data_IF_592669943156
#
_entry.id   IF_592669943156
#
_cell.length_a   1.000
_cell.length_b   1.000
_cell.length_c   1.000
_cell.angle_alpha   90.00
_cell.angle_beta   90.00
_cell.angle_gamma   90.00
#
_symmetry.space_group_name_H-M   'P 1'
#
loop_
_entity.id
_entity.type
_entity.pdbx_description
1 polymer ?
#
# COMPACT_ATOMS: atom_id res chain seq x y z
N UNK A 1 1.35 -2.45 36.27
CA UNK A 1 2.00 -2.65 34.98
C UNK A 1 1.87 -3.71 34.57
N UNK A 2 1.22 -3.84 33.38
CA UNK A 2 1.28 -5.49 32.72
C UNK A 2 1.92 -5.04 31.38
N UNK A 3 2.92 -5.53 31.41
CA UNK A 3 3.63 -5.50 29.50
C UNK A 3 2.65 -6.88 28.76
N UNK A 4 2.21 -6.09 27.74
CA UNK A 4 1.73 -6.97 26.88
C UNK A 4 2.61 -6.79 25.39
N UNK A 5 3.18 -8.50 25.61
CA UNK A 5 4.21 -8.50 24.22
C UNK A 5 2.79 -8.97 23.10
N UNK A 6 3.59 -8.31 21.77
CA UNK A 6 3.28 -8.72 20.98
C UNK A 6 3.69 -10.03 20.01
N UNK A 7 3.42 -11.73 20.21
CA UNK A 7 4.10 -12.21 19.65
C UNK A 7 3.25 -12.33 18.07
N UNK A 8 3.77 -12.18 16.94
CA UNK A 8 3.80 -12.34 15.31
C UNK A 8 3.92 -13.83 15.47
N UNK A 9 2.27 -14.12 15.13
CA UNK A 9 2.01 -15.76 14.86
C UNK A 9 2.16 -15.59 13.17
N UNK A 10 3.07 -16.75 13.34
CA UNK A 10 3.65 -17.51 11.74
C UNK A 10 2.24 -18.63 11.42
N UNK A 11 1.86 -18.64 10.07
CA UNK A 11 0.68 -19.61 9.67
C UNK A 11 1.66 -20.71 8.86
N UNK A 12 2.52 -21.30 9.60
CA UNK A 12 2.41 -22.75 8.51
C UNK A 12 1.28 -23.64 8.19
N UNK A 13 1.75 -23.33 7.08
CA UNK A 13 0.11 -24.35 5.96
C UNK A 13 0.76 -26.09 6.17
N UNK A 14 -0.31 -26.40 6.74
CA UNK A 14 0.25 -28.22 7.04
C UNK A 14 -0.61 -29.34 6.29
N UNK A 15 -0.13 -30.00 4.92
CA UNK A 15 -0.80 -30.79 4.53
C UNK A 15 -1.36 -32.07 4.75
N UNK A 16 -2.96 -31.88 5.02
CA UNK A 16 -3.02 -33.58 5.41
C UNK A 16 -3.72 -34.55 4.54
N UNK A 17 -2.89 -35.46 4.47
CA UNK A 17 -3.64 -36.43 3.42
C UNK A 17 -4.70 -37.28 4.10
N UNK A 18 -5.92 -37.94 3.67
CA UNK A 18 -6.96 -38.54 4.60
C UNK A 18 -6.43 -40.28 4.17
N UNK A 19 -6.30 -40.78 5.66
CA UNK A 19 -6.89 -42.12 5.46
C UNK A 19 -7.52 -42.78 6.93
N UNK A 20 -8.11 -43.63 6.60
CA UNK A 20 -8.89 -44.65 7.61
C UNK A 20 -10.08 -44.12 8.78
N UNK A 21 -11.35 -44.37 8.28
CA UNK A 21 -12.35 -44.89 9.10
C UNK A 21 -12.24 -45.28 10.74
N UNK A 22 -13.04 -45.26 11.71
CA UNK A 22 -13.56 -45.87 12.66
C UNK A 22 -15.09 -45.61 13.07
N UNK A 23 -15.56 -46.60 13.07
CA UNK A 23 -17.08 -46.32 13.27
C UNK A 23 -17.84 -45.40 14.07
N UNK A 24 -19.50 -45.44 13.79
CA UNK A 24 -20.06 -44.44 14.45
C UNK A 24 -21.04 -45.19 15.63
N UNK A 25 -20.45 -45.08 17.29
CA UNK A 25 -21.37 -45.53 18.16
C UNK A 25 -22.42 -44.26 18.51
N UNK A 26 -23.69 -44.75 18.55
CA UNK A 26 -24.84 -44.06 18.17
C UNK A 26 -24.85 -43.65 20.33
N UNK A 27 -24.72 -42.68 20.67
CA UNK A 27 -24.57 -42.02 21.98
C UNK A 27 -26.11 -41.63 22.34
N UNK A 28 -27.11 -42.32 22.98
CA UNK A 28 -28.24 -42.25 23.25
C UNK A 28 -28.28 -40.80 24.47
N UNK A 29 -29.00 -39.95 23.85
CA UNK A 29 -28.84 -38.05 24.18
C UNK A 29 -29.98 -38.46 24.95
N UNK A 30 -29.56 -38.66 26.29
CA UNK A 30 -30.99 -38.30 27.51
C UNK A 30 -31.03 -36.66 27.36
N UNK A 31 -31.95 -35.96 27.14
CA UNK A 31 -32.33 -34.29 27.11
C UNK A 31 -32.60 -34.22 29.04
N UNK A 32 -31.26 -33.86 29.75
CA UNK A 32 -31.89 -33.02 30.61
C UNK A 32 -32.14 -31.59 30.20
N UNK A 33 -33.36 -31.41 30.45
CA UNK A 33 -33.55 -30.15 30.47
C UNK A 33 -33.08 -29.19 31.76
N UNK A 34 -31.71 -28.51 31.60
CA UNK A 34 -31.29 -27.46 32.67
C UNK A 34 -31.30 -26.08 31.79
N UNK A 35 -32.29 -25.40 31.50
CA UNK A 35 -32.93 -24.00 31.12
C UNK A 35 -32.17 -23.28 32.01
N UNK A 36 -31.06 -22.94 32.19
CA UNK A 36 -30.38 -21.59 32.64
C UNK A 36 -29.32 -21.11 31.88
N UNK A 37 -29.68 -20.59 30.88
CA UNK A 37 -29.00 -19.53 30.25
C UNK A 37 -29.36 -18.25 30.47
N UNK A 38 -28.59 -17.96 31.17
CA UNK A 38 -28.58 -16.67 32.05
C UNK A 38 -28.73 -15.46 31.19
N UNK A 39 -29.47 -14.93 30.80
CA UNK A 39 -29.97 -13.89 29.46
C UNK A 39 -28.72 -12.44 30.07
N UNK A 40 -27.58 -13.11 29.54
CA UNK A 40 -26.84 -11.74 29.46
C UNK A 40 -27.07 -10.31 29.36
N UNK A 41 -27.72 -9.31 30.46
CA UNK A 41 -28.52 -8.24 30.46
C UNK A 41 -28.37 -7.96 29.18
N UNK A 42 -29.32 -8.10 28.04
CA UNK A 42 -29.54 -7.38 27.00
C UNK A 42 -28.85 -6.08 26.55
N UNK A 43 -29.12 -4.83 27.56
CA UNK A 43 -27.89 -3.84 27.50
C UNK A 43 -26.31 -4.01 27.32
N UNK A 44 -26.02 -5.25 28.02
CA UNK A 44 -24.19 -5.42 27.91
C UNK A 44 -24.12 -6.02 26.80
N UNK A 45 -24.93 -6.95 26.38
CA UNK A 45 -24.70 -7.53 24.50
C UNK A 45 -25.05 -6.35 23.67
N UNK A 46 -26.10 -5.67 23.64
CA UNK A 46 -26.04 -4.53 22.61
C UNK A 46 -24.49 -3.12 22.85
N UNK A 47 -24.02 -3.38 23.93
CA UNK A 47 -22.82 -2.11 24.15
C UNK A 47 -21.88 -2.83 23.87
N UNK A 48 -21.57 -4.26 24.00
CA UNK A 48 -20.81 -4.89 22.99
C UNK A 48 -20.62 -5.56 21.85
N UNK A 49 -21.87 -5.30 21.04
CA UNK A 49 -22.02 -5.12 19.66
C UNK A 49 -21.82 -4.09 19.31
N UNK A 50 -22.26 -3.02 19.68
CA UNK A 50 -22.28 -1.43 19.05
C UNK A 50 -20.46 -1.20 18.76
N UNK A 51 -19.79 -1.68 20.46
CA UNK A 51 -18.02 -1.49 20.51
C UNK A 51 -17.48 -2.16 19.62
N UNK A 52 -17.83 -3.69 19.14
CA UNK A 52 -17.22 -4.42 17.92
C UNK A 52 -17.70 -3.78 16.68
N UNK A 53 -18.87 -3.29 16.45
CA UNK A 53 -19.08 -2.36 15.44
C UNK A 53 -18.55 -1.11 14.71
N UNK A 54 -17.81 -0.32 16.12
CA UNK A 54 -17.22 0.74 16.13
C UNK A 54 -15.90 0.43 15.90
N UNK A 55 -15.46 -0.79 16.42
CA UNK A 55 -13.88 -1.19 15.89
C UNK A 55 -13.91 -2.00 14.63
N UNK A 56 -14.46 -2.24 14.36
CA UNK A 56 -14.95 -2.52 12.33
C UNK A 56 -14.68 -1.34 11.57
N UNK A 57 -15.29 -0.43 12.24
CA UNK A 57 -15.29 1.05 11.28
C UNK A 57 -13.96 1.60 11.25
N UNK A 58 -13.77 1.49 12.16
CA UNK A 58 -12.12 2.35 12.19
C UNK A 58 -11.09 1.87 11.25
N UNK A 59 -11.34 0.99 10.54
CA UNK A 59 -9.53 0.47 9.52
C UNK A 59 -10.92 0.91 8.48
N UNK A 60 -11.98 1.82 7.95
CA UNK A 60 -12.45 1.99 6.48
C UNK A 60 -11.93 3.49 6.53
N UNK A 61 -11.35 4.30 7.15
CA UNK A 61 -10.69 5.50 7.03
C UNK A 61 -9.61 5.48 6.15
N UNK A 62 -9.21 5.57 5.20
CA UNK A 62 -7.93 5.43 3.74
C UNK A 62 -7.00 5.98 4.43
N UNK A 63 -6.00 4.94 4.75
CA UNK A 63 -4.92 5.60 4.90
C UNK A 63 -3.70 6.63 3.98
N UNK A 64 -3.73 7.69 4.00
CA UNK A 64 -2.76 7.82 3.19
C UNK A 64 -1.69 7.98 2.93
N UNK A 65 -0.67 6.90 3.19
CA UNK A 65 1.14 6.62 3.66
C UNK A 65 1.64 7.75 2.79
N UNK A 66 2.17 8.44 3.57
CA UNK A 66 3.61 9.27 3.01
C UNK A 66 4.85 8.28 3.03
N UNK A 67 5.35 8.79 2.00
CA UNK A 67 6.93 7.81 1.77
C UNK A 67 7.78 9.31 1.49
N UNK A 68 8.62 9.04 2.21
CA UNK A 68 10.39 9.87 1.70
C UNK A 68 11.28 8.91 0.34
N UNK A 69 11.67 9.86 -0.06
CA UNK A 69 12.18 9.50 -1.44
C UNK A 69 13.21 10.14 -1.72
N UNK A 70 14.08 10.08 -2.45
CA UNK A 70 15.02 10.58 -3.45
C UNK A 70 14.01 10.70 -5.07
N UNK A 71 14.27 12.33 -5.58
CA UNK A 71 13.82 12.67 -6.10
C UNK A 71 14.83 12.58 -7.83
N UNK A 72 15.27 12.36 -8.55
CA UNK A 72 15.83 12.62 -9.62
C UNK A 72 15.40 13.24 -10.81
N UNK A 73 16.05 13.25 -12.02
CA UNK A 73 15.24 13.72 -13.30
C UNK A 73 15.73 12.42 -14.60
N UNK A 74 14.09 12.64 -15.12
CA UNK A 74 14.22 11.25 -16.30
C UNK A 74 13.55 11.79 -17.01
N UNK A 75 14.48 11.42 -18.64
CA UNK A 75 13.92 12.01 -19.59
C UNK A 75 12.35 10.85 -20.31
N UNK A 76 11.65 11.21 -20.71
CA UNK A 76 10.68 10.95 -20.91
C UNK A 76 10.20 10.60 -22.91
N UNK A 77 10.45 11.31 -22.86
CA UNK A 77 10.61 12.15 -24.45
C UNK A 77 11.61 11.25 -25.23
N UNK A 78 10.87 11.28 -26.52
CA UNK A 78 11.49 10.29 -27.54
C UNK A 78 12.92 10.89 -27.80
N UNK A 79 14.12 10.06 -27.84
CA UNK A 79 15.04 10.10 -28.39
C UNK A 79 16.15 10.37 -27.23
N UNK A 80 15.83 10.29 -25.79
CA UNK A 80 16.20 10.66 -24.45
C UNK A 80 17.08 9.24 -23.60
N UNK A 81 17.42 8.96 -22.49
CA UNK A 81 18.24 7.68 -22.37
C UNK A 81 16.92 6.74 -22.13
N UNK A 82 15.62 7.00 -21.68
CA UNK A 82 14.77 6.23 -21.41
C UNK A 82 14.21 5.74 -22.63
N UNK A 83 13.48 4.01 -22.79
CA UNK A 83 12.48 3.65 -23.27
C UNK A 83 11.31 3.91 -23.58
N UNK A 84 10.58 4.01 -24.01
CA UNK A 84 8.92 3.59 -24.12
C UNK A 84 8.55 3.28 -22.45
N UNK A 85 7.92 4.22 -22.21
CA UNK A 85 7.01 3.89 -20.29
C UNK A 85 6.30 2.74 -20.05
N UNK A 86 6.66 2.08 -18.99
CA UNK A 86 6.14 0.78 -18.81
C UNK A 86 4.99 0.78 -18.92
N UNK A 87 3.99 1.65 -18.33
CA UNK A 87 2.54 1.61 -18.55
C UNK A 87 1.94 1.55 -19.90
N UNK A 88 2.20 1.93 -20.72
CA UNK A 88 1.41 2.45 -21.77
C UNK A 88 2.23 1.91 -23.23
N UNK A 89 3.57 1.84 -22.90
CA UNK A 89 4.71 1.55 -24.66
C UNK A 89 4.91 2.70 -24.89
N UNK A 90 4.48 3.84 -24.75
CA UNK A 90 4.89 5.35 -25.36
C UNK A 90 5.96 6.18 -24.75
N UNK A 91 6.42 7.05 -25.50
CA UNK A 91 6.94 7.83 -25.02
C UNK A 91 6.14 9.27 -24.99
N UNK A 92 6.31 10.03 -23.29
CA UNK A 92 5.86 11.41 -22.97
C UNK A 92 6.61 12.23 -23.02
N UNK A 93 5.96 13.83 -23.27
CA UNK A 93 6.83 15.19 -23.08
C UNK A 93 7.09 14.99 -21.67
N UNK A 94 8.55 15.93 -21.71
CA UNK A 94 9.35 15.94 -20.59
C UNK A 94 8.40 17.41 -19.94
N UNK A 95 7.64 18.28 -20.76
CA UNK A 95 6.70 19.78 -20.29
C UNK A 95 5.20 18.95 -19.38
N UNK A 96 5.09 17.00 -19.17
CA UNK A 96 4.06 17.16 -18.60
C UNK A 96 4.45 16.79 -17.36
N UNK A 97 3.35 16.69 -16.18
CA UNK A 97 4.10 16.06 -14.66
C UNK A 97 3.77 14.47 -14.73
N UNK A 98 5.32 13.73 -15.07
CA UNK A 98 5.14 12.29 -15.09
C UNK A 98 6.35 11.77 -13.67
N UNK A 99 6.04 10.91 -13.52
CA UNK A 99 7.34 10.51 -12.68
C UNK A 99 7.20 9.00 -12.81
N UNK A 100 8.16 8.37 -12.91
CA UNK A 100 8.64 6.54 -12.30
C UNK A 100 8.99 6.57 -11.15
N UNK A 101 8.42 5.24 -10.96
CA UNK A 101 8.31 4.66 -9.29
C UNK A 101 9.29 3.69 -9.22
N UNK A 102 10.40 3.26 -8.29
CA UNK A 102 10.91 2.18 -7.71
C UNK A 102 10.06 0.68 -8.19
N UNK A 103 10.50 -0.18 -8.39
CA UNK A 103 9.64 -1.37 -8.09
C UNK A 103 9.05 -1.99 -7.06
N UNK A 104 9.16 -1.38 -6.02
CA UNK A 104 8.44 -1.58 -4.62
C UNK A 104 7.41 -0.62 -5.06
N UNK A 105 7.36 0.07 -5.20
CA UNK A 105 6.27 1.24 -4.90
C UNK A 105 5.75 1.45 -6.52
N UNK A 106 5.99 0.95 -7.35
CA UNK A 106 5.32 0.46 -8.51
C UNK A 106 4.35 -0.38 -8.47
N UNK A 107 4.71 -1.73 -7.78
CA UNK A 107 4.05 -2.55 -7.38
C UNK A 107 3.59 -3.49 -8.04
N UNK A 108 2.72 -4.84 -7.65
CA UNK A 108 2.07 -5.74 -8.54
C UNK A 108 0.81 -5.12 -9.36
N UNK A 109 0.29 -4.09 -9.02
CA UNK A 109 -0.79 -3.85 -9.73
C UNK A 109 -0.32 -2.14 -10.76
N UNK A 110 1.13 -2.09 -10.82
CA UNK A 110 1.75 -1.33 -11.22
C UNK A 110 1.51 0.68 -11.28
N UNK A 111 0.80 0.53 -10.63
CA UNK A 111 0.04 1.86 -10.27
C UNK A 111 0.06 2.77 -11.31
N UNK A 112 -0.24 2.43 -12.75
CA UNK A 112 -0.53 2.98 -13.83
C UNK A 112 -1.08 4.06 -14.16
N UNK A 113 -1.36 5.45 -14.56
CA UNK A 113 -1.61 6.36 -14.56
C UNK A 113 -2.87 6.86 -13.29
N UNK A 114 -2.35 6.45 -12.31
CA UNK A 114 -2.51 6.80 -10.95
C UNK A 114 -1.70 8.29 -10.68
N UNK A 115 -1.95 9.38 -9.99
CA UNK A 115 -1.44 10.04 -9.52
C UNK A 115 -0.57 10.13 -8.11
N UNK A 116 0.48 10.99 -8.03
CA UNK A 116 0.79 11.10 -6.60
C UNK A 116 1.33 12.57 -6.52
N UNK A 117 1.03 12.75 -5.18
CA UNK A 117 1.16 13.62 -4.67
C UNK A 117 2.62 14.24 -4.17
N UNK A 118 3.86 14.91 -4.39
CA UNK A 118 5.46 14.98 -4.49
C UNK A 118 5.31 16.02 -3.68
N UNK A 119 6.10 16.16 -2.30
CA UNK A 119 6.66 17.66 -1.85
C UNK A 119 7.88 17.64 -1.54
N UNK A 120 8.11 19.23 -1.82
CA UNK A 120 9.37 19.18 -1.19
C UNK A 120 9.49 19.61 0.07
N UNK A 121 11.01 19.31 0.41
CA UNK A 121 11.28 20.28 2.31
C UNK A 121 10.42 21.68 2.58
N UNK A 122 10.42 22.49 1.18
CA UNK A 122 9.70 24.20 1.32
C UNK A 122 8.17 23.72 1.48
N UNK A 123 7.37 22.78 2.10
CA UNK A 123 6.39 22.32 2.27
C UNK A 123 5.31 22.83 0.76
N UNK A 124 5.50 22.23 -0.67
CA UNK A 124 5.41 22.84 -1.71
C UNK A 124 4.93 21.76 -2.30
N UNK A 125 3.99 21.34 -3.32
CA UNK A 125 3.69 20.26 -3.93
C UNK A 125 3.57 20.33 -5.32
N UNK A 126 3.49 19.24 -5.73
CA UNK A 126 2.90 18.77 -7.23
C UNK A 126 2.13 17.54 -7.36
N UNK A 127 1.47 17.86 -8.25
CA UNK A 127 0.65 16.02 -8.70
C UNK A 127 1.34 15.73 -10.17
N UNK A 128 1.87 14.56 -9.71
CA UNK A 128 2.37 14.00 -11.20
C UNK A 128 1.90 12.31 -11.45
N UNK A 129 1.61 12.08 -12.93
CA UNK A 129 1.42 10.94 -13.47
C UNK A 129 2.26 9.84 -13.55
N UNK A 130 1.63 8.22 -12.66
CA UNK A 130 2.75 7.44 -13.16
C UNK A 130 2.76 6.72 -14.39
N UNK A 131 3.80 6.85 -14.65
CA UNK A 131 4.17 6.13 -16.72
C UNK A 131 4.81 5.11 -16.29
N UNK A 132 6.02 5.25 -15.50
CA UNK A 132 6.77 3.86 -15.51
C UNK A 132 7.43 3.48 -14.18
N UNK A 133 8.29 2.51 -14.55
CA UNK A 133 8.67 1.53 -13.54
C UNK A 133 10.22 2.16 -13.68
N UNK A 134 11.11 2.32 -12.58
CA UNK A 134 12.35 2.46 -12.51
C UNK A 134 12.85 1.57 -11.60
N UNK A 135 13.43 0.28 -12.04
CA UNK A 135 13.90 -0.96 -11.98
C UNK A 135 15.08 -0.25 -11.13
N UNK A 136 16.06 -1.49 -10.20
CA UNK A 136 17.74 -1.27 -9.87
C UNK A 136 18.73 -1.85 -11.37
N UNK A 137 17.83 -2.44 -12.30
CA UNK A 137 18.61 -2.80 -13.14
C UNK A 137 18.63 -1.29 -14.58
N UNK A 138 17.59 -0.51 -14.19
CA UNK A 138 17.32 0.51 -15.02
C UNK A 138 18.56 1.93 -14.40
N UNK A 139 19.30 1.67 -12.90
CA UNK A 139 19.94 2.62 -12.75
C UNK A 139 19.17 3.19 -11.18
N UNK A 140 18.16 3.41 -10.83
CA UNK A 140 17.35 3.78 -10.00
C UNK A 140 17.49 2.92 -8.90
N UNK A 141 17.80 3.87 -7.39
CA UNK A 141 18.02 3.53 -6.07
C UNK A 141 16.56 2.97 -5.38
N UNK A 142 16.77 2.61 -4.28
CA UNK A 142 15.48 1.75 -3.64
C UNK A 142 14.44 3.08 -3.00
N UNK A 143 15.24 3.94 -3.11
CA UNK A 143 13.87 4.96 -2.55
C UNK A 143 13.55 6.15 -3.45
N UNK A 144 14.18 5.44 -4.37
CA UNK A 144 14.01 6.98 -5.77
C UNK A 144 12.63 7.11 -6.45
N UNK A 145 12.09 8.38 -6.62
CA UNK A 145 11.27 8.55 -8.11
C UNK A 145 11.84 9.33 -8.64
N UNK A 146 11.72 8.75 -9.99
CA UNK A 146 12.71 9.86 -11.31
C UNK A 146 11.22 10.43 -12.11
N UNK A 147 11.25 11.74 -12.36
CA UNK A 147 10.86 12.50 -12.40
C UNK A 147 10.92 13.64 -13.81
N UNK A 148 9.52 13.94 -14.46
CA UNK A 148 10.00 14.69 -15.77
C UNK A 148 10.27 16.63 -15.54
N UNK A 149 11.37 17.20 -16.02
CA UNK A 149 11.87 18.51 -16.22
C UNK A 149 10.72 19.29 -15.56
N UNK A 150 10.01 18.81 -16.02
CA UNK A 150 8.58 20.00 -15.61
C UNK A 150 8.30 19.73 -14.36
N UNK A 151 8.42 18.55 -13.42
CA UNK A 151 8.43 18.42 -12.10
C UNK A 151 9.01 19.41 -11.19
N UNK A 152 10.69 19.49 -11.50
CA UNK A 152 11.65 19.93 -11.20
C UNK A 152 11.16 21.55 -11.75
N UNK A 153 10.91 22.29 -12.86
CA UNK A 153 10.41 23.16 -13.13
C UNK A 153 9.53 23.93 -11.96
N UNK A 154 8.57 22.63 -11.87
CA UNK A 154 7.24 23.69 -11.03
C UNK A 154 7.40 23.20 -9.27
N UNK A 155 8.86 22.90 -8.68
CA UNK A 155 9.54 23.19 -7.63
C UNK A 155 10.46 24.28 -8.03
N UNK A 156 10.60 25.08 -9.25
CA UNK A 156 11.87 26.25 -9.10
C UNK A 156 13.24 25.07 -8.90
N UNK A 157 13.38 23.71 -9.02
CA UNK A 157 14.47 23.04 -8.90
C UNK A 157 15.37 23.13 -10.74
N UNK A 158 16.64 23.23 -10.39
CA UNK A 158 17.35 23.21 -11.20
C UNK A 158 17.54 21.66 -11.53
N UNK A 159 17.79 20.53 -12.54
CA UNK A 159 17.65 20.11 -12.88
C UNK A 159 19.68 19.39 -12.77
N UNK A 160 20.30 20.33 -12.80
CA UNK A 160 21.82 20.11 -12.83
C UNK A 160 22.31 19.71 -11.25
N UNK A 161 21.47 19.66 -10.22
CA UNK A 161 21.49 18.93 -9.06
C UNK A 161 21.36 17.62 -9.00
N UNK A 162 20.78 17.31 -9.75
CA UNK A 162 20.83 16.08 -10.06
C UNK A 162 19.91 15.09 -9.26
N UNK A 163 19.98 14.90 -8.00
CA UNK A 163 19.19 14.69 -6.60
C UNK A 163 18.48 16.10 -5.68
N UNK A 164 17.22 15.46 -5.11
CA UNK A 164 16.65 16.09 -3.78
C UNK A 164 15.84 15.41 -3.12
N UNK A 165 15.52 15.88 -1.51
CA UNK A 165 14.87 14.66 -1.18
C UNK A 165 13.56 15.26 -1.05
N UNK A 166 12.25 14.66 -0.88
CA UNK A 166 10.80 14.91 -1.21
C UNK A 166 10.41 13.86 -0.59
N UNK A 167 9.14 13.90 -0.27
CA UNK A 167 7.97 12.77 0.16
C UNK A 167 6.77 12.81 -0.49
N UNK A 168 6.24 11.75 -0.80
CA UNK A 168 4.75 11.43 -1.75
C UNK A 168 4.13 10.84 -0.97
N UNK A 169 3.05 10.94 -1.36
CA UNK A 169 1.49 10.33 -0.97
C UNK A 169 0.81 9.85 -2.21
N UNK A 170 -0.25 8.77 -2.28
CA UNK A 170 -1.29 8.98 -3.48
C UNK A 170 -2.12 9.93 -3.34
N UNK A 171 -2.57 10.21 -4.56
CA UNK A 171 -3.52 11.24 -4.10
C UNK A 171 -5.59 10.32 -4.31
N UNK A 172 -5.40 10.75 -3.13
CA UNK A 172 -7.02 10.27 -2.73
C UNK A 172 -8.18 10.57 -3.68
#
# INVERSE_FOLDING_TARGET
MLSVLLSAGTCKYKHLQPTASTACKKAKHRHRASSIITMANATKVVAVLAILVLLQVSCAIGQTYTFSAVMSVNGFDKGEEGGPASCDGQYHSDDQFLVSLGTMWYGPDNRCGKTIRIRSSDEVYVVAMVVDECGRESGCGENEISTSAAVWKAFGLDTGVGEVFVSWSDTN
#
